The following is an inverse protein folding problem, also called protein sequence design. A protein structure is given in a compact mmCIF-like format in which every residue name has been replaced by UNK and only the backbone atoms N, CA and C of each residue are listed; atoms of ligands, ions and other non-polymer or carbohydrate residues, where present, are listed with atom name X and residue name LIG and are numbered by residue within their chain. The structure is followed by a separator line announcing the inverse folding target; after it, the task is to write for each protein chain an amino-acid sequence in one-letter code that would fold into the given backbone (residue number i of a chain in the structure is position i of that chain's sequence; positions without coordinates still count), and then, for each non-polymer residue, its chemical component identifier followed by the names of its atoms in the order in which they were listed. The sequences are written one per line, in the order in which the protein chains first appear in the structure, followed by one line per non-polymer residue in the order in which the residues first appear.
data_IF_494421289340
#
_entry.id   IF_494421289340
#
_cell.length_a   1.000
_cell.length_b   1.000
_cell.length_c   1.000
_cell.angle_alpha   90.00
_cell.angle_beta   90.00
_cell.angle_gamma   90.00
#
_symmetry.space_group_name_H-M   'P 1'
#
loop_
_entity.id
_entity.type
_entity.pdbx_description
1 polymer ?
#
# COMPACT_ATOMS: atom_id res chain seq x y z
N UNK A 1 6.02 13.97 -7.53
CA UNK A 1 5.01 13.70 -7.97
C UNK A 1 4.90 12.22 -8.35
N UNK A 2 3.94 11.61 -7.68
CA UNK A 2 3.63 10.36 -7.95
C UNK A 2 3.91 9.37 -9.01
N UNK A 3 3.72 7.98 -9.09
CA UNK A 3 3.72 6.94 -10.32
C UNK A 3 2.84 7.11 -11.30
N UNK A 4 1.79 7.74 -10.53
CA UNK A 4 0.29 7.69 -11.54
C UNK A 4 0.02 9.27 -11.23
N UNK A 5 -0.84 10.02 -12.07
CA UNK A 5 -1.21 11.33 -11.94
C UNK A 5 -2.86 11.01 -10.60
N UNK A 6 -2.94 11.97 -10.15
CA UNK A 6 -4.40 12.28 -9.18
C UNK A 6 -5.44 11.77 -9.83
N UNK A 7 -5.46 12.04 -11.62
CA UNK A 7 -6.59 11.90 -12.27
C UNK A 7 -6.70 10.14 -12.24
N UNK A 8 -5.74 9.31 -12.71
CA UNK A 8 -5.40 7.90 -12.47
C UNK A 8 -6.24 7.36 -11.68
N UNK A 9 -5.37 7.92 -10.39
CA UNK A 9 -5.90 7.39 -8.81
C UNK A 9 -6.86 6.85 -9.23
N UNK A 10 -7.56 8.20 -9.05
CA UNK A 10 -9.22 9.04 -8.68
C UNK A 10 -10.10 8.31 -9.68
N UNK A 11 -9.29 8.05 -10.94
CA UNK A 11 -10.24 7.29 -11.87
C UNK A 11 -10.46 5.69 -11.36
N UNK A 12 -9.24 5.13 -11.12
CA UNK A 12 -9.21 3.98 -11.08
C UNK A 12 -9.75 3.33 -9.55
N UNK A 13 -9.62 3.81 -8.91
CA UNK A 13 -9.49 3.73 -7.10
C UNK A 13 -10.11 5.17 -6.66
N UNK A 14 -11.40 5.44 -6.87
CA UNK A 14 -11.70 6.25 -6.52
C UNK A 14 -11.89 6.83 -5.10
N UNK A 15 -11.92 5.50 -4.33
CA UNK A 15 -11.93 5.32 -2.75
C UNK A 15 -10.52 6.06 -1.93
N UNK A 16 -9.60 5.87 -2.65
CA UNK A 16 -7.86 5.69 -1.86
C UNK A 16 -7.58 6.79 -1.69
N UNK A 17 -8.23 7.83 -1.81
CA UNK A 17 -8.02 9.10 -0.86
C UNK A 17 -8.83 9.54 0.42
N UNK A 18 -10.17 8.89 0.14
CA UNK A 18 -11.09 9.04 1.61
C UNK A 18 -10.99 7.87 2.50
N UNK A 19 -10.86 6.74 2.03
CA UNK A 19 -10.88 5.38 2.74
C UNK A 19 -9.57 4.54 3.31
N UNK A 20 -9.19 4.35 1.69
CA UNK A 20 -7.79 3.27 1.96
C UNK A 20 -6.88 3.49 2.39
N UNK A 21 -6.20 4.92 1.90
CA UNK A 21 -4.72 5.35 2.22
C UNK A 21 -5.16 6.20 4.14
N UNK A 22 -5.96 6.56 4.45
CA UNK A 22 -6.15 6.72 5.72
C UNK A 22 -6.58 5.68 7.00
N UNK A 23 -7.04 4.29 6.41
CA UNK A 23 -7.19 2.73 7.16
C UNK A 23 -5.70 2.06 7.04
N UNK A 24 -4.79 2.88 5.77
CA UNK A 24 -3.55 1.86 5.70
C UNK A 24 -2.42 2.07 6.57
N UNK A 25 -2.54 3.67 6.48
CA UNK A 25 -1.59 4.25 7.64
C UNK A 25 -2.13 3.96 9.15
N UNK A 26 -3.64 4.33 9.33
CA UNK A 26 -4.13 4.08 10.88
C UNK A 26 -3.01 2.09 11.14
N UNK A 27 -3.84 1.14 10.19
CA UNK A 27 -3.05 -0.01 10.57
C UNK A 27 -1.26 -0.11 10.61
N UNK A 28 -1.01 0.63 10.06
CA UNK A 28 0.52 1.00 10.00
C UNK A 28 1.15 1.11 11.79
N UNK A 29 0.45 2.31 11.80
CA UNK A 29 0.83 2.81 12.97
C UNK A 29 -0.22 2.05 14.29
N UNK A 30 -0.78 1.41 14.37
CA UNK A 30 -1.07 0.27 15.06
C UNK A 30 -0.22 -0.89 15.31
N UNK A 31 0.04 -1.54 14.42
CA UNK A 31 1.17 -2.32 14.22
C UNK A 31 2.37 -1.83 14.73
N UNK A 32 2.93 -0.36 14.42
CA UNK A 32 4.07 0.09 14.85
C UNK A 32 4.07 0.34 16.43
N UNK A 33 2.77 0.43 16.93
CA UNK A 33 2.58 0.56 18.75
C UNK A 33 3.09 -0.58 18.95
N UNK A 34 2.28 -1.86 18.40
CA UNK A 34 2.39 -3.05 19.13
C UNK A 34 3.67 -3.53 19.02
N UNK A 35 4.24 -3.30 18.05
CA UNK A 35 5.99 -3.96 17.95
C UNK A 35 6.71 -3.30 18.78
N UNK A 36 6.73 -1.95 19.34
CA UNK A 36 7.50 -1.05 19.96
C UNK A 36 7.01 -1.21 21.45
N UNK A 37 5.80 -1.81 21.76
CA UNK A 37 5.06 -1.87 23.38
C UNK A 37 5.64 -3.93 23.34
N UNK A 38 6.22 -4.43 22.69
CA UNK A 38 6.46 -5.31 22.54
C UNK A 38 7.45 -6.31 23.58
N UNK A 39 6.39 -6.15 24.60
CA UNK A 39 7.06 -7.05 26.28
C UNK A 39 6.85 -8.74 25.61
N UNK A 40 8.20 -8.96 25.48
CA UNK A 40 8.57 -10.45 25.26
C UNK A 40 8.24 -11.36 26.42
N UNK A 41 7.56 -10.68 27.41
CA UNK A 41 6.92 -11.86 28.58
C UNK A 41 5.30 -11.88 28.44
N UNK A 42 4.58 -10.70 27.67
CA UNK A 42 3.38 -10.38 27.49
C UNK A 42 2.95 -12.45 26.94
N UNK A 43 2.39 -13.17 27.60
CA UNK A 43 1.77 -14.08 27.28
C UNK A 43 -0.11 -14.23 26.72
N UNK A 44 -0.43 -12.70 26.98
CA UNK A 44 -1.62 -12.52 26.49
C UNK A 44 -2.42 -13.17 24.95
N UNK A 45 -2.82 -14.30 25.01
CA UNK A 45 -2.99 -14.23 23.47
C UNK A 45 -3.79 -13.33 22.70
N UNK A 46 -4.72 -12.78 23.18
CA UNK A 46 -5.23 -11.65 22.76
C UNK A 46 -4.65 -10.36 21.49
N UNK A 47 -3.29 -10.18 22.26
CA UNK A 47 -2.56 -8.91 22.13
C UNK A 47 -1.84 -9.90 20.27
N UNK A 48 -1.75 -10.86 20.43
CA UNK A 48 -1.13 -11.93 19.29
C UNK A 48 -2.46 -11.97 18.30
N UNK A 49 -3.59 -12.32 18.52
CA UNK A 49 -4.64 -12.21 17.72
C UNK A 49 -4.64 -10.79 17.35
N UNK A 50 -4.80 -10.18 18.28
CA UNK A 50 -5.03 -8.40 17.40
C UNK A 50 -4.02 -8.29 16.46
N UNK A 51 -3.06 -8.54 16.50
CA UNK A 51 -1.75 -7.99 15.69
C UNK A 51 -1.88 -8.70 14.23
N UNK A 52 -2.22 -10.54 14.30
CA UNK A 52 -2.56 -11.10 13.05
C UNK A 52 -3.58 -10.52 12.44
N UNK A 53 -4.56 -10.01 13.45
CA UNK A 53 -5.88 -9.30 12.29
C UNK A 53 -5.65 -8.20 11.71
N UNK A 54 -4.69 -6.99 12.24
CA UNK A 54 -3.76 -6.21 11.62
C UNK A 54 -3.25 -6.38 10.12
N UNK A 55 -2.16 -7.57 10.34
CA UNK A 55 -1.25 -7.58 9.42
C UNK A 55 -2.62 -8.55 7.91
N UNK A 56 -3.45 -8.77 8.93
CA UNK A 56 -4.54 -9.52 7.88
C UNK A 56 -5.33 -8.65 6.73
N UNK A 57 -5.52 -7.27 7.26
CA UNK A 57 -6.67 -6.53 7.04
C UNK A 57 -5.38 -5.86 5.61
N UNK A 58 -4.26 -5.29 6.62
CA UNK A 58 -2.85 -4.89 5.54
C UNK A 58 -2.83 -5.56 4.19
N UNK A 59 -2.90 -7.16 4.54
CA UNK A 59 -2.55 -8.10 3.32
C UNK A 59 -3.54 -8.10 2.42
N UNK A 60 -4.46 -7.74 2.98
CA UNK A 60 -6.43 -7.35 2.21
C UNK A 60 -6.26 -6.14 1.08
N UNK A 61 -5.69 -5.14 1.79
CA UNK A 61 -5.61 -3.80 0.95
C UNK A 61 -4.58 -4.10 -0.06
N UNK A 62 -3.24 -4.97 0.31
CA UNK A 62 -2.34 -5.24 0.01
C UNK A 62 -2.91 -6.00 -1.76
N UNK A 63 -3.70 -6.62 -1.89
CA UNK A 63 -4.38 -7.38 -2.83
C UNK A 63 -5.55 -6.63 -3.51
N UNK A 64 -6.07 -5.75 -2.79
CA UNK A 64 -7.02 -5.02 -3.76
C UNK A 64 -5.81 -3.98 -4.52
N UNK A 65 -5.20 -3.48 -4.08
CA UNK A 65 -4.20 -2.42 -4.99
C UNK A 65 -3.38 -3.55 -5.93
N UNK A 66 -2.84 -4.18 -5.57
CA UNK A 66 -2.51 -5.23 -6.70
C UNK A 66 -3.45 -5.55 -8.01
N UNK A 67 -4.36 -6.07 -7.58
CA UNK A 67 -5.52 -6.26 -8.76
C UNK A 67 -5.83 -5.08 -9.37
N UNK A 68 -5.75 -3.72 -9.28
CA UNK A 68 -5.94 -2.60 -9.35
C UNK A 68 -4.99 -2.15 -10.33
N UNK A 69 -3.46 -2.56 -10.20
CA UNK A 69 -2.31 -2.35 -10.63
C UNK A 69 -1.96 -2.43 -12.19
N UNK A 70 -2.51 -3.14 -12.70
CA UNK A 70 -2.36 -3.28 -14.30
C UNK A 70 -3.64 -2.34 -15.05
N UNK A 71 -4.75 -2.06 -14.37
CA UNK A 71 -5.69 -1.14 -14.92
C UNK A 71 -4.93 0.27 -14.63
N UNK A 72 -4.43 0.81 -13.62
CA UNK A 72 -3.62 1.66 -13.49
C UNK A 72 -2.64 2.34 -14.11
N UNK A 73 -1.82 1.31 -14.44
CA UNK A 73 -0.79 1.17 -15.68
C UNK A 73 -1.14 1.60 -17.28
N UNK A 74 -2.38 0.80 -17.52
CA UNK A 74 -3.08 0.68 -18.50
C UNK A 74 -3.45 2.19 -19.06
N UNK A 75 -4.59 2.76 -17.74
CA UNK A 75 -5.15 4.30 -17.73
C UNK A 75 -3.97 5.10 -18.01
N UNK A 76 -3.05 5.38 -17.19
CA UNK A 76 -1.64 6.32 -17.00
C UNK A 76 -1.01 6.03 -18.37
N UNK A 77 -1.08 5.02 -19.00
CA UNK A 77 -0.64 5.22 -20.02
C UNK A 77 -1.49 5.77 -21.38
N UNK A 78 -2.56 5.68 -21.29
CA UNK A 78 -3.40 5.82 -21.91
C UNK A 78 -3.55 7.43 -22.05
N UNK A 79 -3.59 8.46 -20.70
CA UNK A 79 -3.59 10.00 -20.36
C UNK A 79 -2.45 10.49 -21.07
N UNK A 80 -1.27 9.41 -20.64
CA UNK A 80 0.36 9.80 -20.98
C UNK A 80 0.56 9.64 -22.82
N UNK A 81 0.06 8.90 -22.98
CA UNK A 81 -0.17 8.85 -25.03
C UNK A 81 -0.94 9.91 -25.10
N UNK A 82 -2.00 10.36 -24.76
CA UNK A 82 -3.17 11.74 -24.83
C UNK A 82 -1.81 13.12 -24.63
N UNK A 83 -1.04 12.46 -24.16
CA UNK A 83 -0.49 13.84 -23.22
C UNK A 83 0.84 13.86 -23.51
N UNK A 84 1.54 13.04 -24.20
CA UNK A 84 2.81 12.87 -25.30
C UNK A 84 4.17 12.57 -24.06
N UNK A 85 3.68 11.77 -22.81
CA UNK A 85 4.82 11.52 -22.08
C UNK A 85 5.09 9.71 -21.37
N UNK A 86 6.09 9.42 -21.93
CA UNK A 86 5.92 7.37 -21.79
C UNK A 86 7.60 7.60 -20.86
N UNK A 87 8.08 7.96 -20.18
CA UNK A 87 9.16 7.91 -19.32
C UNK A 87 9.08 7.65 -17.98
N UNK A 88 8.25 8.28 -17.24
CA UNK A 88 7.92 8.28 -15.82
C UNK A 88 7.38 6.60 -15.39
N UNK A 89 6.63 6.10 -16.01
CA UNK A 89 6.17 4.39 -15.18
C UNK A 89 6.71 3.25 -14.85
N UNK A 90 8.03 3.53 -15.80
CA UNK A 90 8.77 2.32 -15.57
C UNK A 90 9.87 2.81 -14.16
N UNK A 91 10.30 3.74 -13.98
CA UNK A 91 11.20 4.16 -12.82
C UNK A 91 10.48 3.65 -11.41
N UNK A 92 8.62 4.32 -11.30
CA UNK A 92 7.83 4.16 -10.18
C UNK A 92 7.41 2.80 -9.59
N UNK A 93 7.36 1.95 -10.90
CA UNK A 93 7.06 0.18 -10.70
C UNK A 93 7.97 -0.24 -9.93
N UNK A 94 9.57 -0.01 -10.10
CA UNK A 94 10.91 0.01 -9.14
C UNK A 94 11.39 0.34 -8.10
N UNK A 95 9.90 1.45 -7.48
CA UNK A 95 9.74 2.07 -6.69
C UNK A 95 8.88 1.48 -5.45
N UNK A 96 8.12 1.07 -6.17
CA UNK A 96 6.69 0.26 -5.45
C UNK A 96 7.32 -0.63 -4.66
N UNK A 97 8.01 -1.60 -5.85
CA UNK A 97 8.47 -3.11 -5.16
C UNK A 97 9.53 -2.66 -4.30
N UNK A 98 10.57 -1.78 -4.13
CA UNK A 98 11.90 -1.60 -3.30
C UNK A 98 11.23 -1.40 -2.08
N UNK A 99 10.08 0.18 -1.78
CA UNK A 99 9.27 0.03 -0.81
C UNK A 99 9.00 -0.66 -0.10
N UNK A 100 7.74 -1.53 -0.40
CA UNK A 100 7.30 -2.89 -0.47
C UNK A 100 8.32 -3.98 0.09
N UNK A 101 9.34 -4.43 -0.47
CA UNK A 101 10.37 -5.11 -0.05
C UNK A 101 11.17 -4.69 1.12
N UNK A 102 11.64 -3.48 1.20
CA UNK A 102 12.39 -2.81 2.04
C UNK A 102 11.56 -3.05 3.46
N UNK A 103 10.42 -2.70 3.15
CA UNK A 103 9.30 -3.27 4.17
C UNK A 103 8.71 -4.65 4.99
N UNK A 104 8.90 -5.47 3.72
CA UNK A 104 8.56 -6.87 4.39
C UNK A 104 9.81 -7.62 4.42
N UNK A 105 11.04 -7.12 4.16
CA UNK A 105 12.35 -7.76 4.49
C UNK A 105 12.66 -6.91 6.26
N UNK A 106 12.11 -5.86 6.47
CA UNK A 106 12.05 -5.53 7.74
C UNK A 106 11.24 -6.02 8.52
N UNK A 107 10.21 -6.19 8.43
CA UNK A 107 8.90 -7.23 9.16
C UNK A 107 9.25 -8.35 9.24
N UNK A 108 10.09 -9.38 8.72
CA UNK A 108 10.70 -10.43 8.66
C UNK A 108 11.72 -10.17 9.58
#
# INVERSE_FOLDING_TARGET
MGPFSLETINHVFPEYFETLRPEIEEISEEIGKKRGEKDVADDNPDNLIDYINLMRRLHEYYKEVIKKTNILIEYEGKLKKEKGSERITKIFVALIIAIVSGLIGYLL
#
